data_IF_638885897927
#
_entry.id   IF_638885897927
#
_cell.length_a   1.000
_cell.length_b   1.000
_cell.length_c   1.000
_cell.angle_alpha   90.00
_cell.angle_beta   90.00
_cell.angle_gamma   90.00
#
_symmetry.space_group_name_H-M   'P 1'
#
loop_
_entity.id
_entity.type
_entity.pdbx_description
1 polymer ?
#
# COMPACT_ATOMS: atom_id res chain seq x y z
N UNK A 1 -3.61 -8.55 14.61
CA UNK A 1 -3.43 -8.30 13.59
C UNK A 1 -1.97 -6.95 13.44
N UNK A 2 -1.21 -6.62 12.71
CA UNK A 2 0.40 -6.10 13.42
C UNK A 2 -0.61 -4.63 11.79
N UNK A 3 0.27 -3.40 12.65
CA UNK A 3 0.39 -1.85 12.02
C UNK A 3 1.43 -1.54 11.84
N UNK A 4 2.66 -1.09 11.37
CA UNK A 4 3.43 0.03 11.31
C UNK A 4 2.61 1.40 10.33
N UNK A 5 2.09 2.37 11.62
CA UNK A 5 2.22 3.91 11.17
C UNK A 5 2.89 4.53 11.15
N UNK A 6 3.16 5.19 9.66
CA UNK A 6 4.09 6.15 9.35
C UNK A 6 3.28 7.33 8.89
N UNK A 7 3.99 8.46 9.18
CA UNK A 7 3.48 9.82 8.31
C UNK A 7 4.67 10.07 7.03
N UNK A 8 6.00 9.48 6.74
CA UNK A 8 6.40 9.94 5.49
C UNK A 8 6.85 8.51 5.32
N UNK A 9 6.37 7.18 5.13
CA UNK A 9 6.74 5.92 4.66
C UNK A 9 8.04 5.45 5.38
N UNK A 10 8.96 5.22 5.04
CA UNK A 10 9.92 4.09 5.67
C UNK A 10 11.16 5.21 5.07
N UNK A 11 10.99 6.43 5.84
CA UNK A 11 12.09 7.16 5.90
C UNK A 11 13.28 7.21 6.55
N UNK A 12 13.55 5.81 7.72
CA UNK A 12 14.47 5.83 8.23
C UNK A 12 14.58 4.24 8.59
N UNK A 13 16.06 3.48 8.74
CA UNK A 13 16.10 2.72 9.70
C UNK A 13 15.26 1.66 10.37
N UNK A 14 15.05 2.73 11.63
CA UNK A 14 14.33 1.95 12.58
C UNK A 14 13.07 1.61 11.82
N UNK A 15 12.38 2.46 11.00
CA UNK A 15 10.89 2.11 10.81
C UNK A 15 11.17 1.12 9.77
N UNK A 16 12.56 1.08 9.20
CA UNK A 16 12.32 -0.41 7.96
C UNK A 16 12.83 -1.59 8.73
N UNK A 17 13.10 -1.48 10.22
CA UNK A 17 13.42 -3.08 10.91
C UNK A 17 12.27 -3.12 11.39
N UNK A 18 11.35 -2.02 11.82
CA UNK A 18 9.92 -2.57 12.25
C UNK A 18 9.53 -3.31 11.55
N UNK A 19 9.25 -2.40 10.14
CA UNK A 19 8.88 -3.51 8.76
C UNK A 19 9.58 -5.03 8.86
N UNK A 20 10.50 -5.07 8.90
CA UNK A 20 10.98 -6.55 8.19
C UNK A 20 10.73 -7.30 9.83
N UNK A 21 10.78 -6.92 10.98
CA UNK A 21 10.02 -7.70 12.02
C UNK A 21 8.78 -8.18 11.98
N UNK A 22 7.80 -6.63 11.67
CA UNK A 22 6.87 -7.35 11.24
C UNK A 22 6.54 -8.07 10.16
N UNK A 23 7.23 -8.36 9.25
CA UNK A 23 6.80 -9.25 7.88
C UNK A 23 7.30 -10.45 8.23
N UNK A 24 8.70 -10.77 9.57
CA UNK A 24 9.10 -12.11 10.04
C UNK A 24 9.75 -12.50 8.65
N UNK A 25 10.65 -11.90 8.12
CA UNK A 25 11.12 -12.21 6.65
C UNK A 25 11.65 -11.04 5.86
N UNK A 26 12.76 -11.01 4.82
CA UNK A 26 13.08 -9.80 4.29
C UNK A 26 11.93 -9.13 3.04
N UNK A 27 12.22 -7.85 2.90
CA UNK A 27 11.11 -7.21 2.32
C UNK A 27 11.47 -7.83 0.51
N UNK A 28 12.33 -8.42 0.10
CA UNK A 28 12.97 -8.77 -1.09
C UNK A 28 12.58 -10.34 -0.98
N UNK A 29 11.47 -11.13 -0.05
CA UNK A 29 11.07 -12.10 -0.05
C UNK A 29 9.41 -12.18 0.47
N UNK A 30 9.36 -10.50 0.33
CA UNK A 30 7.49 -10.56 0.92
C UNK A 30 7.04 -9.98 -0.67
N UNK A 31 5.47 -10.06 -0.69
CA UNK A 31 4.72 -9.98 -1.92
C UNK A 31 3.56 -8.67 -0.85
N UNK A 32 3.71 -7.71 -1.73
CA UNK A 32 2.68 -6.17 -0.88
C UNK A 32 1.80 -6.04 -2.30
N UNK A 33 0.36 -4.96 -1.78
CA UNK A 33 -0.65 -4.85 -2.46
C UNK A 33 -0.26 -3.42 -1.89
N UNK A 34 -0.57 -2.71 -2.93
CA UNK A 34 -0.49 -0.64 -2.69
C UNK A 34 -2.06 -0.67 -2.85
N UNK A 35 -2.42 -0.20 -1.71
CA UNK A 35 -3.85 0.83 -1.68
C UNK A 35 -3.85 2.20 -2.03
N UNK A 36 -3.86 2.96 -3.14
CA UNK A 36 -3.63 4.42 -3.44
C UNK A 36 -5.25 5.43 -3.25
N UNK A 37 -6.19 4.46 -2.77
CA UNK A 37 -7.25 4.97 -3.04
C UNK A 37 -7.44 6.00 -2.74
N UNK A 38 -6.81 6.81 -1.08
CA UNK A 38 -7.10 8.33 -0.97
C UNK A 38 -6.24 9.01 -1.70
N UNK A 39 -5.32 8.75 -2.61
CA UNK A 39 -4.74 9.62 -3.75
C UNK A 39 -5.85 10.21 -4.16
N UNK A 40 -6.73 10.20 -5.05
CA UNK A 40 -7.30 10.61 -6.13
C UNK A 40 -8.86 11.20 -5.04
N UNK A 41 -8.71 11.32 -4.21
CA UNK A 41 -9.90 12.60 -3.78
C UNK A 41 -8.63 13.64 -3.45
N UNK A 42 -7.63 14.36 -3.57
CA UNK A 42 -7.05 15.46 -3.46
C UNK A 42 -6.88 16.07 -5.09
N UNK A 43 -5.86 17.20 -5.08
CA UNK A 43 -6.10 17.96 -6.28
C UNK A 43 -4.67 17.29 -7.04
N UNK A 44 -4.58 17.06 -8.23
CA UNK A 44 -3.79 16.06 -8.96
C UNK A 44 -3.88 14.80 -8.65
N UNK A 45 -4.34 14.47 -8.01
CA UNK A 45 -4.42 13.08 -7.69
C UNK A 45 -4.12 11.60 -8.21
N UNK A 46 -4.31 11.77 -9.44
CA UNK A 46 -4.10 10.57 -10.57
C UNK A 46 -2.12 10.80 -10.64
N UNK A 47 -1.99 11.73 -10.55
CA UNK A 47 -0.39 11.84 -10.85
C UNK A 47 0.40 11.75 -9.61
N UNK A 48 -0.38 11.61 -7.85
CA UNK A 48 0.24 11.64 -6.97
C UNK A 48 0.29 10.11 -6.53
N UNK A 49 -0.99 9.24 -7.08
CA UNK A 49 -1.27 8.09 -7.24
C UNK A 49 -0.09 7.43 -8.30
N UNK A 50 0.42 7.81 -9.51
CA UNK A 50 1.56 6.98 -10.28
C UNK A 50 2.46 7.34 -9.44
N UNK A 51 3.46 8.57 -9.30
CA UNK A 51 4.62 8.85 -8.69
C UNK A 51 4.65 7.70 -7.50
N UNK A 52 3.61 7.94 -6.54
CA UNK A 52 4.19 6.50 -5.24
C UNK A 52 3.91 5.39 -5.68
N UNK A 53 3.25 4.73 -6.92
CA UNK A 53 3.12 3.22 -7.62
C UNK A 53 4.98 3.12 -8.03
N UNK A 54 5.13 4.42 -8.98
CA UNK A 54 6.33 4.03 -9.45
C UNK A 54 7.57 4.55 -8.37
N UNK A 55 7.08 4.92 -6.71
CA UNK A 55 8.38 4.57 -5.61
C UNK A 55 9.77 6.27 -6.34
N UNK A 56 8.93 7.18 -6.76
CA UNK A 56 9.70 8.83 -7.25
C UNK A 56 9.31 9.50 -6.51
N UNK A 57 7.96 9.44 -5.47
CA UNK A 57 7.73 10.25 -4.38
C UNK A 57 8.81 10.53 -3.08
N UNK A 58 8.45 11.64 -2.15
CA UNK A 58 9.24 12.03 -0.86
C UNK A 58 9.13 10.67 0.04
N UNK A 59 7.88 9.95 0.05
CA UNK A 59 7.24 8.75 0.89
C UNK A 59 7.74 7.60 0.82
N UNK A 60 9.22 6.94 0.82
CA UNK A 60 8.83 5.48 0.60
C UNK A 60 8.09 4.49 1.03
N UNK A 61 7.83 3.54 0.07
CA UNK A 61 6.80 2.71 0.33
C UNK A 61 7.16 1.69 -0.73
N UNK A 62 6.64 1.34 -1.68
CA UNK A 62 6.69 1.09 -3.19
C UNK A 62 8.04 0.30 -3.75
N UNK A 63 9.13 0.91 -3.60
CA UNK A 63 10.30 1.28 -3.79
C UNK A 63 11.40 0.09 -2.87
N UNK A 64 11.24 -0.70 -2.21
CA UNK A 64 11.54 -1.03 -0.89
C UNK A 64 12.28 -2.45 -1.25
N UNK A 65 12.03 -2.66 -2.85
CA UNK A 65 13.04 -4.17 -3.20
C UNK A 65 11.34 -5.10 -2.85
N UNK A 66 10.76 -5.11 -2.78
CA UNK A 66 9.54 -6.22 -2.56
C UNK A 66 9.41 -7.38 -3.61
N UNK A 67 9.64 -8.60 -3.40
CA UNK A 67 9.22 -9.73 -4.42
C UNK A 67 8.34 -9.80 -5.44
N UNK A 68 7.24 -8.75 -5.20
CA UNK A 68 6.14 -8.30 -5.53
C UNK A 68 5.45 -7.53 -5.10
N UNK A 69 4.50 -6.53 -6.39
CA UNK A 69 3.91 -5.60 -5.76
C UNK A 69 2.79 -5.70 -6.86
N UNK A 70 1.20 -5.62 -6.00
CA UNK A 70 0.32 -5.29 -7.48
C UNK A 70 -0.72 -4.05 -6.71
N UNK A 71 -1.63 -3.57 -7.48
CA UNK A 71 -2.62 -2.58 -7.29
C UNK A 71 -3.14 -3.43 -6.63
N UNK A 72 -3.76 -2.70 -5.33
CA UNK A 72 -5.32 -2.77 -5.12
C UNK A 72 -6.11 -1.34 -4.88
N UNK A 73 -6.76 -1.29 -5.98
CA UNK A 73 -7.99 -0.29 -6.36
C UNK A 73 -9.20 -0.86 -5.62
N UNK A 74 -9.28 -0.46 -4.36
CA UNK A 74 -10.84 -0.45 -3.49
C UNK A 74 -11.88 -0.04 -4.09
N UNK A 75 -11.81 1.34 -5.16
CA UNK A 75 -12.90 1.71 -6.04
C UNK A 75 -13.06 0.79 -6.79
N UNK A 76 -12.57 -0.44 -7.20
CA UNK A 76 -12.74 -1.90 -8.11
C UNK A 76 -13.78 -2.84 -7.97
N UNK A 77 -13.15 -2.72 -6.33
CA UNK A 77 -13.63 -4.22 -5.70
C UNK A 77 -14.82 -4.36 -5.77
N UNK A 78 -15.95 -3.41 -5.44
CA UNK A 78 -17.51 -3.61 -5.70
C UNK A 78 -17.79 -4.24 -6.89
N UNK A 79 -17.31 -3.74 -8.29
CA UNK A 79 -17.38 -4.31 -9.41
C UNK A 79 -16.61 -5.57 -9.70
N UNK A 80 -15.75 -6.35 -9.02
CA UNK A 80 -14.94 -7.62 -9.14
C UNK A 80 -15.63 -8.80 -8.33
N UNK A 81 -16.16 -10.04 -9.26
CA UNK A 81 -16.46 -11.27 -8.10
C UNK A 81 -15.31 -11.26 -6.89
N UNK A 82 -15.64 -11.31 -6.10
CA UNK A 82 -14.98 -11.86 -4.19
C UNK A 82 -13.97 -12.54 -5.03
N UNK A 83 -14.79 -13.77 -5.79
CA UNK A 83 -13.24 -14.47 -5.61
C UNK A 83 -12.19 -14.25 -6.57
N UNK A 84 -12.24 -13.53 -6.88
CA UNK A 84 -11.20 -13.14 -7.67
C UNK A 84 -9.92 -12.42 -7.37
N UNK A 85 -10.65 -11.42 -6.18
CA UNK A 85 -9.16 -10.98 -5.05
C UNK A 85 -8.84 -11.00 -4.00
N UNK A 86 -10.45 -11.45 -3.30
CA UNK A 86 -10.16 -11.72 -1.66
C UNK A 86 -9.00 -13.19 -2.05
N UNK A 87 -8.96 -13.96 -2.20
CA UNK A 87 -7.69 -14.97 -2.41
C UNK A 87 -5.95 -14.10 -2.39
N UNK A 88 -5.70 -12.98 -3.23
CA UNK A 88 -5.00 -12.35 -3.39
C UNK A 88 -4.67 -11.63 -2.07
N UNK A 89 -5.75 -10.72 -1.27
CA UNK A 89 -5.29 -10.15 -0.33
C UNK A 89 -5.00 -10.89 1.03
N UNK A 90 -6.07 -11.76 1.12
CA UNK A 90 -5.45 -13.19 1.88
C UNK A 90 -4.39 -13.57 1.60
N UNK A 91 -3.27 -13.77 0.73
CA UNK A 91 -2.16 -14.54 0.59
C UNK A 91 -1.23 -13.96 0.21
N UNK A 92 -1.35 -12.24 0.36
CA UNK A 92 -0.41 -11.22 0.68
C UNK A 92 0.44 -10.73 1.83
N UNK A 93 2.22 -10.69 1.76
CA UNK A 93 2.57 -10.72 3.43
C UNK A 93 2.25 -9.34 3.78
N UNK A 94 1.79 -7.99 2.88
CA UNK A 94 1.57 -6.42 3.22
C UNK A 94 0.53 -5.75 2.54
N UNK A 95 -0.34 -5.06 3.34
CA UNK A 95 -1.10 -4.15 2.34
C UNK A 95 -0.10 -2.87 2.47
N UNK A 96 0.18 -2.17 1.66
CA UNK A 96 0.80 -0.94 1.39
C UNK A 96 -0.47 0.37 1.24
N UNK A 97 -0.71 1.11 2.44
CA UNK A 97 -1.66 1.77 2.38
C UNK A 97 -1.07 3.75 2.16
N UNK A 98 -1.40 4.26 1.07
CA UNK A 98 -0.91 5.16 0.38
C UNK A 98 -1.86 6.41 1.62
N UNK A 99 -1.16 7.95 1.66
CA UNK A 99 -1.73 8.96 2.04
C UNK A 99 -2.77 9.35 1.32
N UNK A 100 -3.12 10.86 1.57
CA UNK A 100 -4.41 11.05 0.87
C UNK A 100 -5.27 11.68 1.51
N UNK A 101 -6.63 12.10 0.86
CA UNK A 101 -7.65 12.17 1.91
C UNK A 101 -8.29 10.82 2.42
N UNK A 102 -8.07 10.88 3.57
CA UNK A 102 -8.63 10.15 4.89
C UNK A 102 -10.52 10.01 4.67
N UNK A 103 -10.99 10.71 4.77
CA UNK A 103 -12.52 10.47 4.45
C UNK A 103 -12.78 9.31 3.23
N UNK A 104 -12.22 9.80 1.93
CA UNK A 104 -12.25 9.41 1.08
C UNK A 104 -12.24 7.58 0.86
N UNK A 105 -10.61 7.49 1.81
CA UNK A 105 -10.36 5.58 1.79
C UNK A 105 -11.02 5.49 2.57
N UNK A 106 -11.49 5.92 3.81
CA UNK A 106 -12.27 5.39 4.99
C UNK A 106 -13.74 5.16 4.64
N UNK A 107 -14.40 6.00 3.20
CA UNK A 107 -15.46 5.30 2.49
C UNK A 107 -15.45 4.08 1.68
N UNK A 108 -13.91 3.68 1.34
CA UNK A 108 -14.04 2.28 0.23
C UNK A 108 -13.50 1.22 1.25
N UNK A 109 -12.58 1.54 2.22
CA UNK A 109 -12.33 0.70 3.05
C UNK A 109 -13.28 -0.39 3.79
N UNK A 110 -15.35 0.35 3.56
CA UNK A 110 -15.42 -0.27 4.07
C UNK A 110 -16.13 -1.41 3.42
#
# INVERSE_FOLDING_TARGET
MKFLLTSAGISNDSIRNALVESLGKPIAESSALVIPTGMYAIPGGAAHAWRFLRGVDTTPLCELGWKSLGVLELTALPSINEEQWVPMVQGTDALLVAGGDVLYLCYWMR
#
